data_IF_860826317941
#
_entry.id   IF_860826317941
#
_cell.length_a   1.000
_cell.length_b   1.000
_cell.length_c   1.000
_cell.angle_alpha   90.00
_cell.angle_beta   90.00
_cell.angle_gamma   90.00
#
_symmetry.space_group_name_H-M   'P 1'
#
loop_
_entity.id
_entity.type
_entity.pdbx_description
1 polymer ?
#
# COMPACT_ATOMS: atom_id res chain seq x y z
N UNK A 1 -6.61 -15.11 9.70
CA UNK A 1 -6.72 -13.97 9.84
C UNK A 1 -7.09 -12.88 9.00
N UNK A 2 -6.97 -12.27 9.09
CA UNK A 2 -7.75 -11.07 7.84
C UNK A 2 -6.53 -9.76 7.54
N UNK A 3 -6.55 -9.88 6.18
CA UNK A 3 -5.36 -8.61 5.74
C UNK A 3 -5.93 -7.92 4.59
N UNK A 4 -5.93 -6.30 5.01
CA UNK A 4 -6.64 -5.31 4.61
C UNK A 4 -5.63 -4.76 3.94
N UNK A 5 -6.01 -3.78 2.77
CA UNK A 5 -4.93 -2.68 1.93
C UNK A 5 -6.10 -1.95 1.50
N UNK A 6 -5.23 -0.37 1.64
CA UNK A 6 -6.61 -0.05 0.97
C UNK A 6 -6.00 1.70 0.74
N UNK A 7 -6.77 2.14 -0.02
CA UNK A 7 -6.72 3.77 -0.71
C UNK A 7 -8.09 4.02 0.33
N UNK A 8 -7.54 4.83 1.49
CA UNK A 8 -9.09 4.77 2.39
C UNK A 8 -10.37 5.62 1.74
N UNK A 9 -11.46 5.17 1.90
CA UNK A 9 -12.74 6.39 1.17
C UNK A 9 -12.75 5.45 -0.54
N UNK A 10 -11.76 5.26 -1.04
CA UNK A 10 -12.08 4.79 -2.17
C UNK A 10 -11.95 3.29 -2.67
N UNK A 11 -10.39 2.34 -2.77
CA UNK A 11 -10.46 1.35 -2.86
C UNK A 11 -10.01 0.17 -1.49
N UNK A 12 -10.81 -0.76 -1.79
CA UNK A 12 -9.93 -1.76 -0.57
C UNK A 12 -9.65 -3.11 -0.97
N UNK A 13 -8.55 -4.21 -0.58
CA UNK A 13 -9.25 -5.46 -0.78
C UNK A 13 -8.79 -6.17 0.55
N UNK A 14 -9.50 -6.83 1.00
CA UNK A 14 -9.67 -7.60 2.13
C UNK A 14 -9.51 -9.12 1.75
N UNK A 15 -8.52 -9.90 2.34
CA UNK A 15 -8.49 -11.54 2.03
C UNK A 15 -8.34 -12.11 3.95
N UNK A 16 -9.28 -13.22 3.60
CA UNK A 16 -9.35 -14.03 4.91
C UNK A 16 -8.26 -14.70 4.46
N UNK A 17 -7.32 -15.28 5.63
CA UNK A 17 -6.42 -16.50 5.48
C UNK A 17 -6.98 -17.37 6.56
N UNK A 18 -5.95 -18.43 6.12
CA UNK A 18 -6.30 -19.41 7.32
C UNK A 18 -5.14 -19.40 8.52
N UNK A 19 -4.02 -18.47 8.01
CA UNK A 19 -3.12 -18.53 9.20
C UNK A 19 -3.39 -17.68 10.23
N UNK A 20 -2.40 -17.40 11.11
CA UNK A 20 -2.61 -16.98 12.29
C UNK A 20 -1.58 -15.80 12.55
N UNK A 21 -0.68 -15.61 11.41
CA UNK A 21 0.50 -14.27 11.93
C UNK A 21 0.55 -13.82 10.11
N UNK A 22 0.93 -12.55 10.22
CA UNK A 22 0.76 -11.41 9.14
C UNK A 22 2.32 -12.23 8.19
N UNK A 23 3.14 -12.80 8.82
CA UNK A 23 4.77 -13.50 8.58
C UNK A 23 4.17 -14.65 7.84
N UNK A 24 2.95 -15.46 8.31
CA UNK A 24 2.43 -16.71 7.62
C UNK A 24 1.27 -16.68 7.41
N UNK A 25 0.52 -16.24 6.45
CA UNK A 25 -0.88 -15.88 6.53
C UNK A 25 -1.57 -17.42 6.14
N UNK A 26 -0.60 -18.20 5.33
CA UNK A 26 -1.35 -19.36 5.13
C UNK A 26 -2.06 -19.26 3.71
N UNK A 27 -3.34 -20.01 3.35
CA UNK A 27 -4.19 -20.36 2.52
C UNK A 27 -4.81 -19.19 2.31
N UNK A 28 -5.26 -18.75 1.01
CA UNK A 28 -6.51 -17.54 1.19
C UNK A 28 -7.94 -18.59 0.92
N UNK A 29 -8.53 -18.01 1.80
CA UNK A 29 -9.96 -18.42 2.24
C UNK A 29 -10.50 -17.62 1.32
N UNK A 30 -11.15 -16.53 1.35
CA UNK A 30 -11.81 -15.43 0.75
C UNK A 30 -11.15 -14.06 0.71
N UNK A 31 -11.90 -13.92 -0.98
CA UNK A 31 -11.42 -12.54 -1.38
C UNK A 31 -12.61 -11.62 -1.36
N UNK A 32 -12.13 -10.01 -0.73
CA UNK A 32 -13.70 -9.24 -0.60
C UNK A 32 -12.68 -8.02 -1.01
N UNK A 33 -13.12 -7.45 -2.75
CA UNK A 33 -12.96 -6.10 -3.03
C UNK A 33 -13.70 -5.03 -3.37
N UNK A 34 -13.58 -3.69 -2.96
CA UNK A 34 -14.70 -2.80 -4.11
C UNK A 34 -13.35 -1.13 -4.05
N UNK A 35 -13.60 -1.02 -5.35
CA UNK A 35 -13.10 -0.05 -5.46
C UNK A 35 -13.46 0.97 -7.24
N UNK A 36 -12.88 1.99 -7.55
CA UNK A 36 -13.18 2.18 -8.96
C UNK A 36 -12.93 1.53 -10.18
N UNK A 37 -13.66 2.22 -11.26
CA UNK A 37 -13.41 1.35 -12.30
C UNK A 37 -12.21 0.43 -13.11
N UNK A 38 -10.98 1.28 -12.61
CA UNK A 38 -9.57 1.06 -13.04
C UNK A 38 -9.41 -0.26 -11.87
N UNK A 39 -9.57 -0.28 -11.00
CA UNK A 39 -9.19 -0.83 -9.76
C UNK A 39 -9.65 -2.27 -10.21
N UNK A 40 -11.18 -1.85 -10.27
CA UNK A 40 -11.84 -3.48 -10.97
C UNK A 40 -11.51 -4.21 -11.68
N UNK A 41 -11.29 -3.29 -13.10
CA UNK A 41 -10.88 -3.93 -14.15
C UNK A 41 -9.43 -5.02 -14.26
N UNK A 42 -8.35 -4.02 -13.06
CA UNK A 42 -6.97 -4.84 -13.00
C UNK A 42 -7.45 -6.08 -12.15
N UNK A 43 -8.24 -6.03 -11.05
CA UNK A 43 -8.59 -7.19 -10.15
C UNK A 43 -8.82 -8.21 -11.42
N UNK A 44 -10.08 -7.92 -11.98
CA UNK A 44 -10.46 -9.10 -13.41
C UNK A 44 -9.00 -9.59 -13.62
N UNK A 45 -8.49 -8.61 -14.95
CA UNK A 45 -7.66 -8.77 -15.70
C UNK A 45 -6.24 -10.06 -14.42
N UNK A 46 -6.35 -10.08 -13.95
CA UNK A 46 -5.51 -10.26 -12.61
C UNK A 46 -6.17 -11.79 -12.07
N UNK A 47 -6.90 -11.68 -11.98
CA UNK A 47 -7.70 -13.12 -11.98
C UNK A 47 -7.84 -14.16 -12.98
N UNK A 48 -8.28 -13.43 -14.28
CA UNK A 48 -8.57 -14.30 -15.40
C UNK A 48 -7.05 -14.41 -15.63
N UNK A 49 -6.04 -13.92 -15.65
CA UNK A 49 -4.55 -14.42 -16.37
C UNK A 49 -3.94 -15.29 -14.57
N UNK A 50 -4.18 -15.59 -13.99
CA UNK A 50 -3.44 -15.94 -13.16
C UNK A 50 -4.23 -16.50 -12.13
N UNK A 51 -5.80 -17.06 -11.96
CA UNK A 51 -6.47 -17.73 -11.75
C UNK A 51 -6.89 -16.96 -10.27
N UNK A 52 -7.59 -17.61 -9.24
CA UNK A 52 -8.73 -17.15 -8.17
C UNK A 52 -7.46 -16.82 -6.61
N UNK A 53 -6.62 -17.36 -6.52
CA UNK A 53 -5.39 -17.36 -5.79
C UNK A 53 -4.39 -16.41 -5.72
N UNK A 54 -4.42 -15.08 -4.98
CA UNK A 54 -3.67 -13.92 -5.11
C UNK A 54 -2.40 -14.03 -4.58
N UNK A 55 -2.44 -14.66 -3.94
CA UNK A 55 -0.80 -15.43 -3.55
C UNK A 55 0.00 -15.44 -4.78
N UNK A 56 -0.28 -16.23 -5.59
CA UNK A 56 0.23 -16.37 -7.01
C UNK A 56 0.80 -15.77 -7.90
N UNK A 57 -0.33 -14.56 -7.97
CA UNK A 57 -0.42 -13.37 -8.88
C UNK A 57 1.25 -12.49 -9.13
N UNK A 58 1.71 -12.65 -9.93
CA UNK A 58 3.07 -11.84 -10.04
C UNK A 58 2.36 -10.24 -9.70
N UNK A 59 3.93 -9.53 -9.02
CA UNK A 59 3.62 -8.51 -8.17
C UNK A 59 3.64 -7.33 -8.99
N UNK A 60 2.77 -6.32 -9.21
CA UNK A 60 2.23 -5.54 -10.28
C UNK A 60 3.48 -4.58 -10.53
N UNK A 61 3.82 -3.59 -11.74
CA UNK A 61 4.66 -2.81 -11.33
C UNK A 61 4.26 -1.49 -11.84
N UNK A 62 3.19 -1.22 -11.44
CA UNK A 62 2.74 0.45 -11.99
C UNK A 62 2.83 1.24 -10.88
N UNK A 63 3.07 2.20 -11.01
CA UNK A 63 2.97 3.71 -9.98
C UNK A 63 1.16 3.81 -9.90
N UNK A 64 0.50 3.78 -10.43
CA UNK A 64 -0.70 4.29 -10.32
C UNK A 64 -1.45 3.14 -8.65
N UNK A 65 -2.21 4.12 -7.90
CA UNK A 65 -3.01 3.50 -7.06
C UNK A 65 -3.37 1.33 -6.48
N UNK A 66 -3.91 1.01 -7.86
CA UNK A 66 -4.55 -0.30 -8.57
C UNK A 66 -3.39 -0.88 -7.70
N UNK A 67 -1.82 -0.55 -9.00
CA UNK A 67 -1.02 -1.31 -8.68
C UNK A 67 -0.43 -1.37 -7.49
N UNK A 68 -0.32 -0.28 -7.00
CA UNK A 68 0.63 -0.22 -5.39
C UNK A 68 -1.00 -0.94 -4.47
N UNK A 69 -1.52 -1.09 -4.29
CA UNK A 69 -2.61 -1.78 -3.71
C UNK A 69 -2.43 -3.29 -3.95
N UNK A 70 -2.26 -3.83 -4.48
CA UNK A 70 -1.86 -5.09 -5.48
C UNK A 70 -1.01 -5.61 -5.10
N UNK A 71 0.41 -4.90 -5.66
CA UNK A 71 1.46 -4.89 -4.84
C UNK A 71 1.69 -5.08 -3.26
N UNK A 72 0.91 -4.70 -2.18
CA UNK A 72 1.37 -4.57 -1.41
C UNK A 72 0.20 -5.90 -0.44
N UNK A 73 -1.01 -6.34 -1.21
CA UNK A 73 -1.89 -7.56 -1.06
C UNK A 73 -0.42 -8.93 -1.37
N UNK A 74 -0.24 -8.77 -2.67
CA UNK A 74 0.52 -9.85 -3.03
C UNK A 74 1.79 -9.96 -2.11
N UNK A 75 2.50 -9.17 -1.80
CA UNK A 75 3.42 -9.13 -0.35
C UNK A 75 3.18 -9.52 0.92
N UNK A 76 2.47 -9.30 1.20
CA UNK A 76 1.72 -9.02 2.59
C UNK A 76 1.01 -10.60 2.51
N UNK A 77 0.84 -11.48 1.30
CA UNK A 77 0.23 -12.82 1.69
C UNK A 77 1.67 -13.94 1.47
N UNK A 78 2.83 -13.39 1.11
CA UNK A 78 3.72 -13.62 1.07
C UNK A 78 4.59 -13.90 2.34
N UNK A 79 4.06 -12.99 3.17
CA UNK A 79 5.26 -12.48 3.97
C UNK A 79 6.44 -11.71 3.77
N UNK A 80 6.09 -11.63 2.65
CA UNK A 80 7.11 -10.35 1.66
C UNK A 80 7.19 -8.99 2.50
N UNK A 81 6.01 -8.12 2.77
CA UNK A 81 5.88 -7.06 3.02
C UNK A 81 6.79 -6.50 4.42
N UNK A 82 7.74 -5.48 3.79
CA UNK A 82 8.44 -4.78 4.50
C UNK A 82 8.72 -3.62 4.89
N UNK A 83 7.38 -2.83 5.18
CA UNK A 83 7.66 -1.37 4.96
C UNK A 83 8.63 -0.38 5.70
N UNK A 84 9.08 0.41 5.54
CA UNK A 84 10.06 1.06 5.56
C UNK A 84 10.52 1.80 6.19
N UNK A 85 9.46 2.38 7.50
CA UNK A 85 8.97 2.97 8.66
C UNK A 85 8.30 2.39 9.70
N UNK A 86 8.54 2.87 10.66
CA UNK A 86 7.69 1.79 12.01
C UNK A 86 7.28 2.46 13.14
N UNK A 87 7.58 3.91 13.26
CA UNK A 87 6.60 4.81 13.86
C UNK A 87 5.48 5.45 13.13
N UNK A 88 4.68 5.58 14.61
CA UNK A 88 3.00 5.61 14.02
C UNK A 88 2.95 6.84 13.38
N UNK A 89 3.85 8.31 13.83
CA UNK A 89 4.25 9.41 13.09
C UNK A 89 5.88 9.80 12.47
N UNK A 90 5.32 10.20 11.28
CA UNK A 90 6.50 10.24 10.76
C UNK A 90 7.19 12.22 10.38
N UNK A 91 6.28 12.94 10.86
CA UNK A 91 6.42 14.43 10.83
C UNK A 91 6.25 14.74 12.57
N UNK A 92 7.13 14.62 13.57
CA UNK A 92 7.10 14.86 14.82
C UNK A 92 6.87 16.52 15.04
N UNK A 93 7.27 17.64 14.07
CA UNK A 93 6.71 18.98 14.55
C UNK A 93 5.63 19.39 14.17
N UNK A 94 4.74 18.31 13.57
CA UNK A 94 3.84 18.79 12.40
C UNK A 94 2.16 17.95 13.09
N UNK A 95 2.75 16.94 13.77
CA UNK A 95 1.70 15.56 14.18
C UNK A 95 1.41 15.18 13.13
N UNK A 96 1.93 14.59 11.98
CA UNK A 96 2.01 13.67 10.58
C UNK A 96 2.17 12.61 11.13
N UNK A 97 1.06 11.62 10.76
CA UNK A 97 0.92 10.14 10.94
C UNK A 97 1.87 9.74 9.44
N UNK A 98 2.50 8.77 9.53
CA UNK A 98 2.95 7.54 8.80
C UNK A 98 1.71 7.41 7.60
N UNK A 99 0.91 6.68 8.42
CA UNK A 99 -0.57 6.54 7.86
C UNK A 99 -0.75 7.66 6.65
N UNK A 100 -0.91 8.74 6.96
CA UNK A 100 -1.73 9.91 6.13
C UNK A 100 -0.53 10.19 5.08
N UNK A 101 0.91 10.09 5.23
CA UNK A 101 1.98 10.31 4.24
C UNK A 101 1.45 9.37 3.25
N UNK A 102 1.27 7.90 3.97
CA UNK A 102 1.14 6.76 2.82
C UNK A 102 0.23 6.66 2.05
N UNK A 103 -0.65 7.25 2.73
CA UNK A 103 -2.13 7.04 1.76
C UNK A 103 -1.87 8.41 1.17
N UNK A 104 -1.29 9.58 1.27
CA UNK A 104 -1.40 10.37 0.01
C UNK A 104 -0.59 9.95 -1.04
N UNK A 105 0.64 8.65 -0.84
CA UNK A 105 1.25 8.19 -1.40
C UNK A 105 0.82 7.35 -2.31
N UNK A 106 -0.44 6.72 -1.66
CA UNK A 106 -0.84 5.51 -2.29
C UNK A 106 -2.15 6.61 -3.45
N UNK A 107 -2.56 7.55 -3.36
CA UNK A 107 -3.26 8.45 -4.11
C UNK A 107 -2.42 9.18 -5.14
N UNK A 108 -1.57 9.22 -5.45
CA UNK A 108 -0.61 9.77 -6.38
C UNK A 108 1.01 10.67 -5.64
N UNK A 109 0.88 11.07 -4.50
CA UNK A 109 1.76 11.90 -4.40
C UNK A 109 3.47 11.25 -3.98
N UNK A 110 3.70 11.42 -5.54
CA UNK A 110 5.49 10.35 -5.72
C UNK A 110 6.46 11.67 -5.42
N UNK A 111 6.20 12.66 -5.24
CA UNK A 111 7.21 13.51 -4.50
C UNK A 111 7.39 14.13 -3.29
N UNK A 112 8.36 14.33 -2.30
CA UNK A 112 8.36 14.99 -1.42
C UNK A 112 7.53 16.73 -1.25
N UNK A 113 7.85 17.14 -2.54
CA UNK A 113 6.64 18.15 -2.77
C UNK A 113 5.26 18.13 -2.81
N UNK A 114 4.54 17.54 -3.29
CA UNK A 114 3.61 16.77 -3.54
C UNK A 114 2.98 16.40 -2.05
N UNK A 115 3.96 15.39 -1.19
CA UNK A 115 3.52 14.62 -0.32
C UNK A 115 3.19 15.77 0.71
N UNK A 116 4.08 17.01 1.04
CA UNK A 116 4.57 18.30 2.14
C UNK A 116 3.06 18.96 1.41
N UNK A 117 2.75 19.51 0.22
CA UNK A 117 1.51 20.04 0.20
C UNK A 117 0.10 19.37 0.28
N UNK A 118 0.09 18.13 0.50
CA UNK A 118 -1.02 16.98 0.13
C UNK A 118 -1.24 16.78 2.10
N UNK A 119 -0.17 17.02 2.89
CA UNK A 119 -0.30 16.46 4.35
C UNK A 119 0.59 17.42 5.16
N UNK A 120 0.70 18.39 4.70
CA UNK A 120 1.58 19.37 6.24
C UNK A 120 2.83 19.06 6.61
N UNK A 121 3.28 17.73 6.17
CA UNK A 121 4.73 17.06 6.49
C UNK A 121 6.07 17.97 5.84
N UNK A 122 6.81 18.12 6.81
CA UNK A 122 8.25 18.89 6.41
C UNK A 122 8.10 20.62 6.23
N UNK A 123 6.81 20.99 6.69
CA UNK A 123 6.60 22.56 6.70
C UNK A 123 7.24 23.28 7.44
N UNK A 124 7.65 22.29 8.22
CA UNK A 124 8.18 23.18 9.57
C UNK A 124 9.69 23.25 9.93
N UNK A 125 10.19 22.27 10.42
CA UNK A 125 11.54 21.95 10.86
C UNK A 125 12.11 21.07 9.37
N UNK A 126 11.80 20.42 8.58
CA UNK A 126 12.03 19.73 7.97
C UNK A 126 12.47 18.95 8.01
N UNK A 127 12.78 17.56 8.79
CA UNK A 127 13.61 16.42 9.23
C UNK A 127 12.82 15.20 8.73
N UNK A 128 12.10 15.56 8.49
CA UNK A 128 11.49 14.19 8.12
C UNK A 128 11.23 13.67 6.67
N UNK A 129 11.92 14.74 6.04
CA UNK A 129 11.74 14.72 4.38
C UNK A 129 12.71 13.28 3.99
N UNK A 130 13.77 13.15 4.57
CA UNK A 130 14.14 11.82 4.32
C UNK A 130 13.79 10.41 4.26
N UNK A 131 12.80 10.77 5.30
CA UNK A 131 11.95 9.27 5.56
C UNK A 131 10.56 9.48 4.87
N UNK A 132 10.09 10.63 4.79
CA UNK A 132 8.98 10.48 3.33
C UNK A 132 9.69 9.90 2.21
N UNK A 133 10.46 10.09 2.09
CA UNK A 133 11.14 10.07 0.89
C UNK A 133 11.22 8.04 0.29
N UNK A 134 11.80 7.70 1.84
CA UNK A 134 11.89 6.35 1.99
C UNK A 134 10.46 5.74 1.65
N UNK A 135 9.64 5.78 2.29
CA UNK A 135 8.32 6.11 1.62
C UNK A 135 8.21 5.77 0.59
N UNK A 136 7.98 6.99 -0.27
CA UNK A 136 7.64 7.19 -1.62
C UNK A 136 8.15 5.89 -2.28
N UNK A 137 9.50 5.91 -2.27
CA UNK A 137 10.56 4.96 -3.09
C UNK A 137 10.24 3.55 -3.04
N UNK A 138 9.78 2.78 -1.25
CA UNK A 138 9.45 2.05 -1.47
C UNK A 138 8.29 1.48 -2.28
N UNK A 139 6.96 2.46 -2.05
CA UNK A 139 5.54 2.36 -2.72
C UNK A 139 6.12 2.34 -4.41
N UNK A 140 7.07 2.82 -4.66
CA UNK A 140 7.25 3.08 -6.34
C UNK A 140 7.42 2.09 -6.63
N UNK A 141 8.16 1.28 -5.99
CA UNK A 141 9.87 0.55 -6.68
C UNK A 141 10.60 1.23 -7.51
N UNK A 142 11.05 2.19 -7.29
CA UNK A 142 12.21 3.10 -7.88
C UNK A 142 12.87 2.41 -7.93
N UNK A 143 13.77 1.76 -8.73
CA UNK A 143 14.56 1.24 -9.08
C UNK A 143 16.53 1.88 -8.27
#
# INVERSE_FOLDING_TARGET
MKIKVELEGRDFIEVECEGDSHSSPGRVLKVTHVGCAEFMDMMQKMKRHFGADISKWPVPEGNDHSSILLREMVLRLRGEWKFPYQEDEVCHCRTISTHAVDQAIIAGAHTPEVVTRQTSASTACGTCRPEVQKIINYRLKSA
#
